data_IF_410893523577
#
_entry.id   IF_410893523577
#
_cell.length_a   1.000
_cell.length_b   1.000
_cell.length_c   1.000
_cell.angle_alpha   90.00
_cell.angle_beta   90.00
_cell.angle_gamma   90.00
#
_symmetry.space_group_name_H-M   'P 1'
#
loop_
_entity.id
_entity.type
_entity.pdbx_description
1 polymer ?
#
# COMPACT_ATOMS: atom_id res chain seq x y z
N UNK A 1 48.25 -24.99 5.33
CA UNK A 1 47.73 -24.20 5.68
C UNK A 1 47.62 -23.04 4.11
N UNK A 2 47.17 -23.08 3.14
CA UNK A 2 47.14 -22.28 1.94
C UNK A 2 45.61 -22.16 1.72
N UNK A 3 44.61 -23.11 1.92
CA UNK A 3 43.65 -23.61 0.86
C UNK A 3 42.29 -22.96 1.55
N UNK A 4 42.21 -22.50 2.85
CA UNK A 4 41.60 -21.63 3.84
C UNK A 4 41.08 -20.09 2.91
N UNK A 5 42.33 -19.65 2.30
CA UNK A 5 41.60 -18.32 1.76
C UNK A 5 41.27 -18.25 -0.01
N UNK A 6 41.14 -19.30 -0.48
CA UNK A 6 40.31 -19.09 -1.71
C UNK A 6 38.34 -19.23 -1.24
N UNK A 7 38.06 -20.18 -0.32
CA UNK A 7 36.69 -20.69 -0.11
C UNK A 7 35.83 -18.90 0.74
N UNK A 8 36.78 -18.49 1.35
CA UNK A 8 36.66 -17.14 1.89
C UNK A 8 36.09 -16.21 1.08
N UNK A 9 37.16 -16.42 -0.17
CA UNK A 9 36.72 -15.27 -1.54
C UNK A 9 35.38 -15.52 -1.97
N UNK A 10 35.35 -16.52 -2.39
CA UNK A 10 34.03 -17.35 -3.24
C UNK A 10 32.76 -16.81 -2.71
N UNK A 11 32.24 -17.00 -1.12
CA UNK A 11 31.72 -15.79 0.06
C UNK A 11 30.94 -15.08 -0.24
N UNK A 12 32.15 -13.61 -0.51
CA UNK A 12 31.90 -12.34 -0.67
C UNK A 12 31.77 -12.08 -2.10
N UNK A 13 31.58 -12.80 -2.71
CA UNK A 13 31.19 -12.66 -4.01
C UNK A 13 29.51 -12.63 -4.51
N UNK A 14 28.81 -13.56 -3.46
CA UNK A 14 27.16 -13.68 -3.34
C UNK A 14 27.18 -12.79 -3.23
N UNK A 15 27.09 -11.21 -2.20
CA UNK A 15 26.03 -11.25 -1.86
C UNK A 15 25.91 -9.68 -2.75
N UNK A 16 26.67 -9.39 -3.50
CA UNK A 16 26.59 -8.34 -4.41
C UNK A 16 25.49 -8.41 -5.62
N UNK A 17 25.00 -9.03 -5.53
CA UNK A 17 24.12 -9.32 -7.21
C UNK A 17 22.66 -9.37 -6.22
N UNK A 18 22.50 -9.54 -5.26
CA UNK A 18 21.20 -9.66 -4.61
C UNK A 18 20.55 -8.13 -4.36
N UNK A 19 21.07 -6.92 -4.42
CA UNK A 19 20.95 -5.56 -4.39
C UNK A 19 19.89 -4.93 -5.38
N UNK A 20 20.49 -4.95 -6.52
CA UNK A 20 20.42 -4.58 -7.94
C UNK A 20 18.79 -5.29 -8.00
N UNK A 21 18.34 -6.29 -7.99
CA UNK A 21 17.46 -7.24 -8.29
C UNK A 21 15.89 -7.05 -8.28
N UNK A 22 15.89 -5.86 -6.89
CA UNK A 22 14.77 -5.35 -6.73
C UNK A 22 14.65 -4.12 -6.01
N UNK A 23 14.92 -2.87 -6.93
CA UNK A 23 14.52 -1.54 -6.80
C UNK A 23 12.97 -1.07 -7.50
N UNK A 24 12.31 -1.39 -6.59
CA UNK A 24 10.36 -1.46 -6.97
C UNK A 24 10.54 -0.04 -7.98
N UNK A 25 10.04 0.24 -9.32
CA UNK A 25 9.66 0.71 -10.04
C UNK A 25 9.10 1.62 -9.41
N UNK A 26 9.54 3.04 -9.50
CA UNK A 26 8.87 4.29 -8.41
C UNK A 26 7.51 3.80 -9.74
N UNK A 27 7.44 4.01 -10.46
CA UNK A 27 6.20 4.53 -12.02
C UNK A 27 5.42 3.44 -11.62
N UNK A 28 5.46 2.51 -10.61
CA UNK A 28 4.40 1.52 -10.91
C UNK A 28 4.21 1.55 -9.35
N UNK A 29 4.94 1.93 -8.21
CA UNK A 29 4.51 2.40 -7.18
C UNK A 29 3.73 3.40 -6.88
N UNK A 30 4.32 4.39 -7.40
CA UNK A 30 3.06 5.73 -7.86
C UNK A 30 1.50 5.21 -8.73
N UNK A 31 1.29 4.82 -9.43
CA UNK A 31 0.50 3.35 -9.68
C UNK A 31 -0.13 3.18 -8.56
N UNK A 32 -0.01 1.97 -8.30
CA UNK A 32 -0.47 1.44 -7.14
C UNK A 32 -1.05 2.47 -5.86
N UNK A 33 -0.29 3.63 -5.39
CA UNK A 33 -0.67 4.31 -4.52
C UNK A 33 -1.61 5.10 -5.25
N UNK A 34 -2.12 5.69 -6.43
CA UNK A 34 -3.32 6.10 -6.90
C UNK A 34 -4.12 5.05 -7.21
N UNK A 35 -4.06 4.36 -7.27
CA UNK A 35 -5.11 2.81 -7.65
C UNK A 35 -5.65 2.16 -5.84
N UNK A 36 -4.96 2.47 -4.93
CA UNK A 36 -5.25 2.54 -3.47
C UNK A 36 -6.16 3.44 -3.05
N UNK A 37 -5.95 4.77 -3.91
CA UNK A 37 -6.91 6.17 -3.14
C UNK A 37 -8.11 6.15 -4.06
N UNK A 38 -7.84 5.89 -4.92
CA UNK A 38 -9.28 5.55 -6.07
C UNK A 38 -10.00 4.75 -5.84
N UNK A 39 -9.94 3.46 -4.75
CA UNK A 39 -10.41 1.87 -4.57
C UNK A 39 -11.25 2.81 -3.12
N UNK A 40 -10.35 3.11 -2.01
CA UNK A 40 -10.77 3.60 -0.95
C UNK A 40 -11.98 5.17 -0.86
N UNK A 41 -11.59 5.88 -1.81
CA UNK A 41 -12.65 6.84 -2.04
C UNK A 41 -13.99 6.79 -3.15
N UNK A 42 -13.65 5.96 -3.94
CA UNK A 42 -14.74 5.14 -4.39
C UNK A 42 -15.55 4.24 -3.46
N UNK A 43 -15.05 3.28 -2.20
CA UNK A 43 -15.75 2.75 -1.27
C UNK A 43 -16.34 3.75 -0.07
N UNK A 44 -15.72 5.13 0.42
CA UNK A 44 -16.10 5.63 1.08
C UNK A 44 -17.61 6.43 0.26
N UNK A 45 -17.34 6.66 -1.07
CA UNK A 45 -18.78 7.17 -1.69
C UNK A 45 -20.19 6.50 -2.04
N UNK A 46 -19.71 4.60 -2.56
CA UNK A 46 -20.64 3.61 -2.11
C UNK A 46 -21.57 3.77 -0.54
N UNK A 47 -20.88 3.72 0.60
CA UNK A 47 -20.83 3.80 1.85
C UNK A 47 -22.31 4.98 2.07
N UNK A 48 -21.63 6.12 1.80
CA UNK A 48 -21.71 7.54 1.84
C UNK A 48 -23.33 6.94 1.67
N UNK A 49 -23.70 6.77 -0.16
CA UNK A 49 -24.81 6.77 -0.58
C UNK A 49 -25.99 5.31 -0.15
N UNK A 50 -25.15 4.70 0.51
CA UNK A 50 -26.33 3.31 1.33
C UNK A 50 -26.81 3.73 2.46
N UNK A 51 -25.73 4.70 3.47
CA UNK A 51 -26.21 5.70 4.56
C UNK A 51 -27.72 6.24 4.38
N UNK A 52 -28.04 6.75 3.18
CA UNK A 52 -29.11 7.16 2.48
C UNK A 52 -30.42 6.01 2.69
N UNK A 53 -30.72 5.13 2.31
CA UNK A 53 -30.92 4.31 1.90
C UNK A 53 -31.98 3.60 3.54
N UNK A 54 -33.22 2.90 3.08
CA UNK A 54 -33.96 2.35 3.95
C UNK A 54 -32.91 1.08 4.48
N UNK A 55 -32.09 0.99 5.49
CA UNK A 55 -31.35 0.15 5.77
C UNK A 55 -31.51 -0.09 7.27
N UNK A 56 -31.21 -1.59 8.05
CA UNK A 56 -31.03 -2.12 9.39
C UNK A 56 -30.50 -1.43 10.17
N UNK A 57 -30.44 -1.02 11.60
CA UNK A 57 -30.21 -0.48 12.44
C UNK A 57 -28.56 -0.79 12.77
N UNK A 58 -28.38 -2.54 12.62
CA UNK A 58 -27.21 -2.94 12.35
C UNK A 58 -26.51 -2.92 11.22
N UNK A 59 -26.70 -2.58 10.20
CA UNK A 59 -25.89 -2.57 8.71
C UNK A 59 -25.32 -0.71 8.82
N UNK A 60 -26.60 -0.23 9.48
CA UNK A 60 -25.95 1.17 9.29
C UNK A 60 -24.35 1.29 10.42
N UNK A 61 -24.43 0.62 11.24
CA UNK A 61 -23.64 0.89 12.36
C UNK A 61 -22.75 0.78 11.86
N UNK A 62 -22.32 -1.08 10.95
CA UNK A 62 -21.43 -1.72 10.48
C UNK A 62 -20.77 -0.64 9.43
N UNK A 63 -21.81 0.22 8.50
CA UNK A 63 -21.20 0.74 6.93
C UNK A 63 -20.59 1.86 8.23
N UNK A 64 -21.14 2.77 9.47
CA UNK A 64 -20.52 4.11 10.24
C UNK A 64 -19.01 3.84 10.18
N UNK A 65 -19.03 2.36 11.42
CA UNK A 65 -17.62 2.28 11.12
C UNK A 65 -16.91 1.89 10.48
N UNK A 66 -17.08 1.15 8.94
CA UNK A 66 -16.29 1.15 7.93
C UNK A 66 -16.03 2.07 7.62
N UNK A 67 -17.08 3.15 7.60
CA UNK A 67 -16.71 4.03 6.68
C UNK A 67 -15.45 4.78 8.01
N UNK A 68 -15.16 4.99 8.73
CA UNK A 68 -14.76 5.54 9.92
C UNK A 68 -13.20 5.27 8.93
N UNK A 69 -12.76 3.60 9.42
CA UNK A 69 -12.02 3.22 8.87
C UNK A 69 -10.91 3.49 7.66
N UNK A 70 -12.37 3.70 6.67
CA UNK A 70 -11.62 4.45 5.50
C UNK A 70 -11.26 5.58 5.57
N UNK A 71 -11.95 6.54 6.35
CA UNK A 71 -11.92 8.02 6.00
C UNK A 71 -10.24 7.68 7.19
N UNK A 72 -9.43 7.20 7.82
CA UNK A 72 -8.22 7.34 8.76
C UNK A 72 -7.36 6.58 7.44
N UNK A 73 -7.52 5.75 6.29
CA UNK A 73 -6.60 5.02 5.55
C UNK A 73 -6.38 6.09 4.36
N UNK A 74 -7.75 7.08 3.89
CA UNK A 74 -7.51 7.69 2.99
C UNK A 74 -6.74 9.11 3.62
N UNK A 75 -6.30 9.59 4.98
CA UNK A 75 -5.70 10.65 5.51
C UNK A 75 -4.60 10.10 5.39
N UNK A 76 -4.19 8.51 5.95
CA UNK A 76 -2.97 7.99 5.85
C UNK A 76 -1.86 7.89 4.42
N UNK A 77 -3.31 6.84 3.62
CA UNK A 77 -2.24 6.96 2.47
C UNK A 77 -2.57 7.73 0.99
N UNK A 78 -2.95 8.68 1.47
CA UNK A 78 -3.32 9.48 0.29
C UNK A 78 -3.41 11.00 0.54
N UNK A 79 -2.46 11.23 0.48
CA UNK A 79 -1.65 13.23 0.86
C UNK A 79 -2.64 13.67 -0.26
N UNK A 80 -2.99 14.71 0.06
CA UNK A 80 -2.99 15.90 -1.65
C UNK A 80 -1.78 15.65 -1.99
N UNK A 81 -1.97 16.01 -3.65
CA UNK A 81 -0.65 16.00 -4.13
C UNK A 81 -0.33 17.27 -4.44
N UNK A 82 1.59 17.64 -3.81
CA UNK A 82 1.49 18.77 -3.94
C UNK A 82 1.35 19.31 -5.32
N UNK A 83 0.53 20.09 -5.65
CA UNK A 83 0.58 21.36 -6.45
C UNK A 83 1.30 21.93 -7.07
N UNK A 84 1.94 21.46 -8.20
CA UNK A 84 3.44 22.64 -8.94
C UNK A 84 2.94 24.03 -8.87
#
# INVERSE_FOLDING_TARGET
MKSTLIITLMMLAGLAQAQEYYKGDPAKLAALEAQRCAKISKEQSLIQRRLTGNNQPYDVRKMQDKLKVLQADYAKYCPPKPTP
#
